data_IF_917043321347
#
_entry.id   IF_917043321347
#
_cell.length_a   1.000
_cell.length_b   1.000
_cell.length_c   1.000
_cell.angle_alpha   90.00
_cell.angle_beta   90.00
_cell.angle_gamma   90.00
#
_symmetry.space_group_name_H-M   'P 1'
#
loop_
_entity.id
_entity.type
_entity.pdbx_description
1 polymer ?
#
# COMPACT_ATOMS: atom_id res chain seq x y z
N UNK A 1 7.96 12.43 1.33
CA UNK A 1 7.35 11.62 0.58
C UNK A 1 6.08 12.28 1.27
N UNK A 2 4.84 12.62 0.12
CA UNK A 2 3.32 12.87 0.92
C UNK A 2 2.69 11.29 1.46
N UNK A 3 1.68 11.95 1.49
CA UNK A 3 0.56 10.46 2.04
C UNK A 3 0.68 9.57 0.79
N UNK A 4 0.30 8.56 0.56
CA UNK A 4 0.07 7.17 -0.24
C UNK A 4 -1.95 7.33 -0.35
N UNK A 5 -2.75 8.20 -1.09
CA UNK A 5 -3.61 8.39 -0.80
C UNK A 5 -4.46 7.27 -2.18
N UNK A 6 -3.50 6.96 -2.88
CA UNK A 6 -3.69 5.80 -4.33
C UNK A 6 -3.81 4.36 -3.66
N UNK A 7 -3.47 4.17 -2.49
CA UNK A 7 -2.90 2.92 -1.79
C UNK A 7 -4.18 2.78 -0.85
N UNK A 8 -4.50 3.97 -0.26
CA UNK A 8 -5.87 3.85 0.71
C UNK A 8 -6.60 3.44 -0.35
N UNK A 9 -6.97 4.35 -1.52
CA UNK A 9 -8.28 4.24 -1.92
C UNK A 9 -8.38 2.95 -2.85
N UNK A 10 -7.49 2.03 -3.24
CA UNK A 10 -7.09 0.75 -3.96
C UNK A 10 -7.76 -0.51 -2.94
N UNK A 11 -7.49 -0.16 -1.30
CA UNK A 11 -7.42 -0.77 -0.07
C UNK A 11 -9.36 -0.61 0.13
N UNK A 12 -9.23 0.72 0.22
CA UNK A 12 -11.05 0.96 0.22
C UNK A 12 -11.63 0.19 -0.75
N UNK A 13 -11.47 0.66 -1.85
CA UNK A 13 -12.47 0.23 -2.78
C UNK A 13 -12.63 -1.37 -3.17
N UNK A 14 -11.94 -2.48 -2.07
CA UNK A 14 -12.19 -3.56 -2.18
C UNK A 14 -12.79 -3.77 -0.69
N UNK A 15 -13.14 -2.72 0.16
CA UNK A 15 -13.38 -3.33 1.68
C UNK A 15 -12.59 -3.65 2.28
N UNK A 16 -11.15 -3.59 2.01
CA UNK A 16 -10.03 -4.33 2.72
C UNK A 16 -9.77 -2.67 3.96
N UNK A 17 -9.63 -3.57 5.07
CA UNK A 17 -8.74 -2.81 6.23
C UNK A 17 -7.37 -2.71 6.05
N UNK A 18 -6.95 -1.88 6.65
CA UNK A 18 -5.04 -1.75 6.65
C UNK A 18 -4.62 -3.22 7.59
N UNK A 19 -5.51 -3.77 8.42
CA UNK A 19 -5.29 -4.95 9.05
C UNK A 19 -5.07 -6.13 8.03
N UNK A 20 -6.01 -6.54 7.24
CA UNK A 20 -6.44 -7.21 6.48
C UNK A 20 -5.44 -6.95 5.30
N UNK A 21 -5.23 -5.78 5.04
CA UNK A 21 -3.91 -5.91 3.84
C UNK A 21 -2.46 -6.34 4.36
N UNK A 22 -2.43 -5.97 5.71
CA UNK A 22 -0.88 -6.25 6.47
C UNK A 22 -0.98 -7.74 6.11
N UNK A 23 -1.79 -8.27 7.24
CA UNK A 23 -2.34 -9.76 6.73
C UNK A 23 -1.89 -10.31 5.62
N UNK A 24 -2.09 -10.02 4.53
CA UNK A 24 -2.06 -10.59 3.01
C UNK A 24 -0.65 -10.64 2.35
N UNK A 25 0.12 -9.09 3.13
CA UNK A 25 2.14 -9.34 2.73
C UNK A 25 2.62 -9.50 3.37
N UNK A 26 1.80 -10.11 4.75
CA UNK A 26 3.39 -10.42 6.21
C UNK A 26 3.59 -9.28 6.63
N UNK A 27 3.27 -8.20 7.07
CA UNK A 27 3.70 -6.92 7.65
C UNK A 27 2.76 -6.54 9.20
N UNK A 28 2.82 -5.74 9.83
CA UNK A 28 1.81 -5.15 10.85
C UNK A 28 0.99 -3.77 10.19
N UNK A 29 0.22 -4.30 10.85
CA UNK A 29 -1.01 -3.46 10.29
C UNK A 29 -0.29 -1.19 10.49
N UNK A 30 0.56 -1.36 11.31
CA UNK A 30 1.67 -0.74 11.66
C UNK A 30 1.84 0.28 10.64
N UNK A 31 2.49 -0.92 9.68
CA UNK A 31 3.57 -0.92 8.83
C UNK A 31 2.75 -0.17 7.63
N UNK A 32 1.26 -0.45 6.93
CA UNK A 32 0.55 -0.16 6.10
C UNK A 32 0.10 1.04 6.58
N UNK A 33 -0.13 1.30 8.08
CA UNK A 33 -0.81 2.97 8.50
C UNK A 33 0.32 3.55 7.82
N UNK A 34 1.59 3.62 8.15
CA UNK A 34 2.68 4.21 7.97
C UNK A 34 2.69 4.34 6.73
N UNK A 35 2.72 3.73 5.49
CA UNK A 35 3.22 3.64 4.25
C UNK A 35 2.17 4.51 3.77
N UNK A 36 1.02 4.62 4.41
CA UNK A 36 -0.38 5.27 3.53
C UNK A 36 -0.48 7.05 4.35
N UNK A 37 0.39 7.07 5.29
CA UNK A 37 1.02 8.87 6.12
C UNK A 37 2.08 9.42 5.27
N UNK A 38 3.19 8.15 4.35
CA UNK A 38 4.11 8.77 4.10
C UNK A 38 4.93 8.75 4.90
N UNK A 39 5.17 7.79 6.18
CA UNK A 39 5.66 7.91 6.89
C UNK A 39 6.96 6.69 6.87
N UNK A 40 6.97 6.10 5.94
CA UNK A 40 7.62 4.68 5.66
C UNK A 40 7.74 4.58 4.36
N UNK A 41 8.91 4.23 3.54
CA UNK A 41 9.39 3.88 2.25
C UNK A 41 9.24 2.16 2.09
N UNK A 42 8.42 1.47 2.01
CA UNK A 42 8.73 0.68 2.30
C UNK A 42 9.68 -0.28 0.73
N UNK A 43 10.08 -1.32 1.20
CA UNK A 43 11.19 -1.82 -0.28
C UNK A 43 10.37 -2.26 -1.24
N UNK A 44 11.03 -2.25 -2.58
CA UNK A 44 10.19 -2.95 -4.13
C UNK A 44 9.56 -4.20 -3.67
N UNK A 45 10.19 -5.17 -2.98
CA UNK A 45 9.64 -6.25 -2.38
C UNK A 45 8.02 -6.17 -2.13
N UNK A 46 8.58 -5.04 -0.51
CA UNK A 46 6.89 -5.01 -0.13
C UNK A 46 6.07 -4.20 -0.95
N UNK A 47 6.46 -3.57 -2.02
CA UNK A 47 5.74 -2.94 -2.62
C UNK A 47 5.01 -3.99 -3.56
N UNK A 48 5.71 -4.59 -4.14
CA UNK A 48 5.27 -5.48 -5.23
C UNK A 48 3.95 -6.41 -4.67
N UNK A 49 4.49 -7.07 -3.35
CA UNK A 49 3.30 -7.47 -2.49
C UNK A 49 2.16 -7.07 -2.35
N UNK A 50 1.85 -6.13 -2.20
CA UNK A 50 1.14 -4.54 -2.14
C UNK A 50 0.43 -4.81 -3.12
N UNK A 51 0.69 -4.50 -4.21
CA UNK A 51 0.26 -4.59 -5.51
C UNK A 51 -0.24 -5.69 -5.83
N UNK A 52 0.13 -6.97 -5.88
CA UNK A 52 -0.29 -8.18 -6.30
C UNK A 52 -1.49 -8.02 -5.50
N UNK A 53 -1.63 -7.67 -3.69
CA UNK A 53 -3.02 -8.05 -2.95
C UNK A 53 -4.35 -7.14 -3.49
N UNK A 54 -3.74 -6.19 -4.03
CA UNK A 54 -4.91 -5.09 -4.55
C UNK A 54 -5.32 -5.33 -6.14
N UNK A 55 -4.74 -6.05 -6.83
CA UNK A 55 -4.41 -6.38 -8.43
C UNK A 55 -4.36 -4.96 -8.88
N UNK A 56 -3.48 -4.28 -8.38
CA UNK A 56 -2.62 -3.20 -9.43
C UNK A 56 -1.21 -3.18 -9.45
N UNK A 57 -0.73 -2.34 -10.27
CA UNK A 57 0.29 -2.16 -10.64
C UNK A 57 1.34 -0.79 -10.17
N UNK A 58 2.75 -1.30 -9.88
CA UNK A 58 3.56 -0.27 -9.14
C UNK A 58 3.20 1.46 -9.37
N UNK A 59 2.87 1.24 -10.77
CA UNK A 59 2.47 2.65 -11.50
C UNK A 59 1.78 3.07 -10.89
N UNK A 60 0.40 2.22 -10.41
CA UNK A 60 -0.62 2.31 -9.95
C UNK A 60 -0.78 2.72 -8.48
N UNK A 61 0.52 2.51 -7.63
CA UNK A 61 0.17 2.85 -6.24
C UNK A 61 1.46 3.68 -5.83
N UNK A 62 2.45 3.81 -6.32
CA UNK A 62 3.65 4.18 -5.72
C UNK A 62 4.54 4.81 -6.39
N UNK A 63 4.24 4.71 -8.03
CA UNK A 63 4.98 5.67 -8.78
C UNK A 63 4.33 6.69 -9.60
N UNK A 64 4.84 7.92 -9.42
CA UNK A 64 3.86 9.04 -9.83
C UNK A 64 4.45 9.46 -11.10
N UNK A 65 3.62 9.33 -11.89
CA UNK A 65 3.97 10.16 -13.82
C UNK A 65 4.34 11.62 -13.58
N UNK A 66 4.16 12.02 -12.37
CA UNK A 66 4.39 14.00 -12.63
C UNK A 66 5.18 14.06 -14.25
#
# INVERSE_FOLDING_TARGET
MGKNLRLKAARASLDMTQGELAERVGVTRQTICAIEKGDYNPTIRLCVGICRALGKTLNDLFWNEA
#
